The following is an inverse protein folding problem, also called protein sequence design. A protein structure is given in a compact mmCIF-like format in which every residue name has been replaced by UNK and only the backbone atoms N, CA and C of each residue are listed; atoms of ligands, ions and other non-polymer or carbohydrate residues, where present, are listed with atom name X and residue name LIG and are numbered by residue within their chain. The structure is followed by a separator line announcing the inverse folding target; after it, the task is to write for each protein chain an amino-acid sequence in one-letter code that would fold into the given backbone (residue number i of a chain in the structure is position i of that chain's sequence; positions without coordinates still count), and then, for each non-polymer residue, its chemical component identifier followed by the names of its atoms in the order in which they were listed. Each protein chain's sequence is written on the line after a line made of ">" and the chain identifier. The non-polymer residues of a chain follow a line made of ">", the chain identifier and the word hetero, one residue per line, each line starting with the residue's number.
data_IF_885746233317
#
_entry.id   IF_885746233317
#
_cell.length_a   1.000
_cell.length_b   1.000
_cell.length_c   1.000
_cell.angle_alpha   90.00
_cell.angle_beta   90.00
_cell.angle_gamma   90.00
#
_symmetry.space_group_name_H-M   'P 1'
#
loop_
_entity.id
_entity.type
_entity.pdbx_description
1 polymer ?
#
# COMPACT_ATOMS: atom_id res chain seq x y z
N UNK A 1 -13.43 45.11 24.00
CA UNK A 1 -14.41 44.61 23.58
C UNK A 1 -13.82 43.41 21.98
N UNK A 2 -14.59 42.80 21.43
CA UNK A 2 -14.49 41.31 20.74
C UNK A 2 -14.23 41.90 19.46
N UNK A 3 -13.36 41.13 18.54
CA UNK A 3 -13.27 41.22 17.30
C UNK A 3 -13.05 39.83 16.93
N UNK A 4 -13.83 39.67 15.89
CA UNK A 4 -13.72 38.40 14.82
C UNK A 4 -13.23 38.01 13.52
N UNK A 5 -11.87 37.06 13.46
CA UNK A 5 -11.28 36.82 12.06
C UNK A 5 -11.48 36.33 11.94
N UNK A 6 -11.76 36.17 9.94
CA UNK A 6 -11.95 34.58 9.61
C UNK A 6 -11.70 34.96 8.36
N UNK A 7 -11.13 33.79 7.61
CA UNK A 7 -10.97 33.88 5.91
C UNK A 7 -12.11 33.66 5.03
N UNK A 8 -12.02 33.80 3.81
CA UNK A 8 -12.58 33.42 2.65
C UNK A 8 -11.52 33.04 1.70
N UNK A 9 -12.01 32.78 0.35
CA UNK A 9 -11.18 32.10 -1.19
C UNK A 9 -10.25 33.82 -1.10
N UNK A 10 -10.90 34.96 -1.08
CA UNK A 10 -10.22 36.56 -1.61
C UNK A 10 -9.35 36.70 -0.30
N UNK A 11 -9.31 35.99 1.06
CA UNK A 11 -8.52 36.98 2.15
C UNK A 11 -9.29 36.85 3.60
N UNK A 12 -8.36 37.95 4.52
CA UNK A 12 -8.66 37.36 5.48
C UNK A 12 -10.27 38.57 5.83
N UNK A 13 -11.01 38.71 6.88
CA UNK A 13 -11.84 39.42 6.78
C UNK A 13 -11.79 39.72 8.57
N UNK A 14 -12.38 40.35 8.94
CA UNK A 14 -12.06 41.16 10.20
C UNK A 14 -13.36 42.26 10.70
N UNK A 15 -14.44 41.49 11.34
CA UNK A 15 -15.78 41.61 12.11
C UNK A 15 -16.08 42.26 13.67
N UNK A 16 -16.56 43.38 13.85
CA UNK A 16 -16.95 43.46 14.94
C UNK A 16 -18.19 43.11 15.60
N UNK A 17 -18.41 43.20 16.73
CA UNK A 17 -19.51 41.95 17.30
C UNK A 17 -20.68 42.33 16.68
N UNK A 18 -21.17 43.21 16.49
CA UNK A 18 -22.11 43.78 15.33
C UNK A 18 -22.06 43.25 14.45
N UNK A 19 -20.99 42.25 13.81
CA UNK A 19 -20.97 42.01 12.51
C UNK A 19 -20.76 42.99 11.28
N UNK A 20 -20.15 44.33 11.55
CA UNK A 20 -19.42 45.09 10.93
C UNK A 20 -17.76 44.90 10.43
N UNK A 21 -17.94 45.32 9.42
CA UNK A 21 -17.04 45.00 8.23
C UNK A 21 -15.56 46.13 8.80
N UNK A 22 -15.03 45.47 9.97
CA UNK A 22 -13.58 46.63 10.20
C UNK A 22 -12.64 46.58 9.28
N UNK A 23 -12.09 45.47 8.65
CA UNK A 23 -10.76 45.90 7.63
C UNK A 23 -10.80 44.25 7.27
N UNK A 24 -10.25 44.20 6.42
CA UNK A 24 -9.88 43.21 4.76
C UNK A 24 -8.59 43.09 4.50
N UNK A 25 -8.02 42.16 4.54
CA UNK A 25 -6.95 41.97 3.89
C UNK A 25 -6.86 40.65 2.93
N UNK A 26 -7.03 41.26 1.42
CA UNK A 26 -7.10 40.00 0.27
C UNK A 26 -5.81 40.18 -0.51
N UNK A 27 -5.88 38.79 -0.85
CA UNK A 27 -4.73 38.23 -1.41
C UNK A 27 -4.83 38.34 -2.44
N UNK A 28 -3.37 38.89 -2.93
CA UNK A 28 -3.13 39.50 -4.62
C UNK A 28 -3.93 38.41 -5.75
N UNK A 29 -4.47 38.56 -6.37
CA UNK A 29 -5.13 37.85 -7.54
C UNK A 29 -4.00 36.34 -8.23
N UNK A 30 -3.20 37.03 -8.31
CA UNK A 30 -2.15 35.76 -9.17
C UNK A 30 -1.77 35.08 -7.79
N UNK A 31 -1.87 35.26 -6.52
CA UNK A 31 -1.10 34.79 -5.62
C UNK A 31 -2.09 34.03 -4.45
N UNK A 32 -3.56 33.93 -4.58
CA UNK A 32 -4.50 32.99 -3.81
C UNK A 32 -4.82 31.97 -3.97
N UNK A 33 -4.35 31.01 -4.52
CA UNK A 33 -4.15 29.65 -4.81
C UNK A 33 -2.76 28.86 -4.62
N UNK A 34 -1.19 29.77 -4.04
CA UNK A 34 -0.33 29.91 -3.34
C UNK A 34 -1.01 29.81 -2.25
N UNK A 35 -1.81 31.24 -1.55
CA UNK A 35 -1.67 31.99 -0.42
C UNK A 35 -2.83 30.43 0.47
N UNK A 36 -3.88 30.01 -0.14
CA UNK A 36 -4.16 29.45 0.42
C UNK A 36 -3.75 27.58 0.19
N UNK A 37 -2.95 27.64 -0.67
CA UNK A 37 -1.89 26.54 -0.21
C UNK A 37 -1.19 26.21 0.82
N UNK A 38 -0.19 27.35 1.65
CA UNK A 38 0.52 27.80 2.80
C UNK A 38 -0.41 27.39 3.76
N UNK A 39 -2.29 28.17 3.42
CA UNK A 39 -2.63 27.71 4.74
C UNK A 39 -2.94 26.27 5.47
N UNK A 40 -3.50 25.56 4.07
CA UNK A 40 -3.57 24.46 4.62
C UNK A 40 -2.57 23.50 4.82
N UNK A 41 -0.95 24.19 4.21
CA UNK A 41 0.09 23.97 5.19
C UNK A 41 0.39 24.24 6.47
N UNK A 42 -0.67 24.36 6.90
CA UNK A 42 -0.14 25.26 8.66
C UNK A 42 1.00 26.78 8.14
N UNK A 43 1.15 26.93 7.23
CA UNK A 43 1.75 28.38 7.24
C UNK A 43 1.25 29.71 7.97
N UNK A 44 1.24 30.61 8.57
CA UNK A 44 0.97 31.85 8.37
C UNK A 44 1.05 32.75 7.35
N UNK A 45 0.34 32.77 6.71
CA UNK A 45 0.41 34.10 5.14
C UNK A 45 0.56 35.19 5.82
N UNK A 46 1.37 36.52 4.79
CA UNK A 46 1.14 38.05 5.48
C UNK A 46 0.23 38.68 5.70
N UNK A 47 -0.93 38.33 5.03
CA UNK A 47 -2.38 38.82 5.33
C UNK A 47 -2.86 38.58 6.59
N UNK A 48 -2.58 37.20 7.31
CA UNK A 48 -3.07 36.75 7.91
C UNK A 48 -2.47 37.53 9.31
N UNK A 49 -0.94 37.99 9.34
CA UNK A 49 -0.09 38.53 10.39
C UNK A 49 -0.76 40.25 10.51
N UNK A 50 -1.01 40.49 8.99
CA UNK A 50 -1.37 42.13 8.90
C UNK A 50 -2.89 42.63 9.72
N UNK A 51 -3.24 41.84 9.32
CA UNK A 51 -4.76 41.74 10.39
C UNK A 51 -4.91 41.63 11.20
N UNK A 52 -4.34 40.63 11.93
CA UNK A 52 -4.11 40.40 13.48
C UNK A 52 -3.49 41.78 14.11
N UNK A 53 -2.48 42.21 13.41
CA UNK A 53 -1.51 43.31 14.16
C UNK A 53 -2.43 44.17 14.21
N UNK A 54 -2.67 44.95 12.70
CA UNK A 54 -4.03 46.02 12.81
C UNK A 54 -5.04 46.12 13.43
N UNK A 55 -6.11 44.94 13.86
CA UNK A 55 -7.24 44.86 14.89
C UNK A 55 -6.40 45.05 16.11
N UNK A 56 -4.89 44.53 16.65
CA UNK A 56 -4.80 44.44 18.14
C UNK A 56 -4.80 45.78 18.45
N UNK A 57 -4.91 46.98 17.61
CA UNK A 57 -4.57 48.36 18.06
C UNK A 57 -5.72 48.72 18.71
N UNK A 58 -7.00 48.81 18.59
CA UNK A 58 -8.18 48.82 18.82
C UNK A 58 -9.02 47.81 19.43
N UNK A 59 -8.58 46.95 19.02
CA UNK A 59 -9.51 45.23 20.21
C UNK A 59 -8.36 44.19 21.25
N UNK A 60 -9.36 44.21 22.32
CA UNK A 60 -8.44 43.40 23.24
C UNK A 60 -8.75 42.25 23.25
N UNK A 61 -9.53 41.41 22.89
CA UNK A 61 -9.99 40.14 22.70
C UNK A 61 -10.04 39.55 20.25
N UNK A 62 -9.38 39.31 20.33
CA UNK A 62 -9.24 38.44 18.97
C UNK A 62 -9.88 37.32 18.79
N UNK A 63 -10.98 36.49 18.29
CA UNK A 63 -11.54 35.32 18.15
C UNK A 63 -11.17 34.96 16.61
N UNK A 64 -10.22 34.11 16.25
CA UNK A 64 -9.78 33.73 14.97
C UNK A 64 -10.37 32.32 14.28
N UNK A 65 -10.19 32.50 13.41
CA UNK A 65 -10.48 30.87 12.76
C UNK A 65 -9.37 30.82 12.54
N UNK A 66 -8.97 29.34 12.43
CA UNK A 66 -7.31 28.90 11.65
C UNK A 66 -7.05 27.53 12.06
N UNK A 67 -6.42 26.56 11.65
CA UNK A 67 -6.40 25.50 11.03
C UNK A 67 -5.15 25.20 11.62
N UNK A 68 -4.24 26.09 12.55
CA UNK A 68 -2.85 26.66 13.17
C UNK A 68 -3.26 26.19 14.90
N UNK A 69 -2.18 26.17 15.35
CA UNK A 69 -1.88 26.13 17.19
C UNK A 69 -1.81 27.60 17.46
N UNK A 70 -2.91 27.65 18.66
CA UNK A 70 -1.92 28.74 19.09
C UNK A 70 -0.74 29.34 19.07
N UNK A 71 0.19 28.20 20.11
CA UNK A 71 1.58 28.15 19.80
C UNK A 71 2.02 28.67 18.43
N UNK A 72 1.72 28.82 17.20
CA UNK A 72 2.17 28.84 16.00
C UNK A 72 2.37 30.39 15.97
N UNK A 73 1.29 31.54 16.70
CA UNK A 73 1.09 32.71 16.57
C UNK A 73 2.05 33.95 17.95
N UNK A 74 3.24 32.85 18.58
CA UNK A 74 3.97 33.18 19.45
C UNK A 74 4.64 34.06 19.55
N UNK A 75 4.65 34.19 18.02
CA UNK A 75 5.81 35.41 17.56
C UNK A 75 5.39 36.60 17.29
N UNK A 76 4.06 36.86 17.26
CA UNK A 76 3.05 38.38 17.15
C UNK A 76 2.84 39.11 18.36
N UNK A 77 3.30 40.51 18.33
CA UNK A 77 2.73 40.96 19.62
C UNK A 77 1.66 41.19 20.32
N UNK A 78 0.40 40.53 19.63
CA UNK A 78 -0.72 40.61 19.87
C UNK A 78 -1.17 39.46 20.30
N UNK A 79 -0.38 38.66 21.04
CA UNK A 79 -0.12 36.99 21.05
C UNK A 79 -1.44 37.20 22.20
N UNK A 80 -1.54 37.41 23.54
CA UNK A 80 -1.78 37.53 24.65
C UNK A 80 -3.71 38.17 24.63
N UNK A 81 -3.44 38.50 23.18
CA UNK A 81 -5.23 38.80 22.89
C UNK A 81 -5.69 37.90 21.85
N UNK A 82 -5.48 36.79 21.52
CA UNK A 82 -5.22 35.59 20.46
C UNK A 82 -6.27 34.46 21.09
N UNK A 83 -7.50 34.52 20.53
CA UNK A 83 -8.12 33.09 20.98
C UNK A 83 -8.46 32.52 19.55
N UNK A 84 -8.41 31.34 19.45
CA UNK A 84 -8.68 30.24 18.27
C UNK A 84 -9.84 29.67 18.49
N UNK A 85 -10.87 29.59 17.45
CA UNK A 85 -12.36 29.37 18.24
C UNK A 85 -13.02 28.77 16.32
N UNK A 86 -13.34 27.90 16.12
CA UNK A 86 -13.80 27.28 14.45
C UNK A 86 -14.46 26.19 15.00
N UNK A 87 -16.23 27.19 14.74
CA UNK A 87 -16.49 28.03 13.64
C UNK A 87 -16.65 29.29 14.78
N UNK A 88 -16.13 30.57 13.99
CA UNK A 88 -16.56 32.03 15.58
C UNK A 88 -17.97 32.68 14.85
N UNK A 89 -18.25 33.18 15.58
CA UNK A 89 -19.63 34.32 14.92
C UNK A 89 -19.52 34.85 13.86
N UNK A 90 -18.06 35.61 13.39
CA UNK A 90 -17.77 36.36 12.28
C UNK A 90 -17.65 35.76 11.27
N UNK A 91 -17.19 34.13 11.33
CA UNK A 91 -17.31 33.14 10.46
C UNK A 91 -18.19 32.44 9.97
N UNK A 92 -19.36 32.24 10.52
CA UNK A 92 -20.73 32.21 10.34
C UNK A 92 -21.56 32.82 9.68
N UNK A 93 -21.52 34.26 10.20
CA UNK A 93 -21.97 35.64 9.36
C UNK A 93 -21.30 35.55 8.00
N UNK A 94 -20.02 35.57 7.90
CA UNK A 94 -19.86 35.48 6.22
C UNK A 94 -20.42 34.20 5.82
N UNK A 95 -20.18 33.24 5.87
CA UNK A 95 -20.62 31.95 5.22
C UNK A 95 -22.17 32.16 5.30
N UNK A 96 -23.36 32.81 6.01
CA UNK A 96 -24.18 33.44 5.77
C UNK A 96 -24.31 34.46 4.82
N UNK A 97 -23.84 35.26 4.22
CA UNK A 97 -23.94 36.19 3.38
C UNK A 97 -22.62 36.78 2.30
N UNK A 98 -22.12 34.89 2.25
CA UNK A 98 -20.67 34.60 1.13
C UNK A 98 -21.31 35.53 -0.01
N UNK A 99 -22.03 35.63 -0.75
CA UNK A 99 -22.44 36.58 -2.07
C UNK A 99 -22.09 38.13 -1.88
N UNK A 100 -22.24 38.46 -0.71
CA UNK A 100 -21.71 39.85 -0.44
C UNK A 100 -20.03 40.18 -0.25
N UNK A 101 -19.34 39.23 -0.25
CA UNK A 101 -18.17 39.18 -0.11
C UNK A 101 -17.05 39.10 -0.95
N UNK A 102 -17.56 37.66 -1.48
CA UNK A 102 -16.78 36.88 -3.28
C UNK A 102 -17.34 37.43 -3.86
N UNK A 103 -18.76 37.74 -4.60
CA UNK A 103 -19.24 38.04 -6.03
C UNK A 103 -19.05 36.63 -6.93
N UNK A 104 -18.96 37.03 -7.88
CA UNK A 104 -18.89 35.89 -9.05
C UNK A 104 -18.02 34.95 -9.85
N UNK A 105 -16.63 35.66 -9.06
CA UNK A 105 -15.46 35.15 -10.01
C UNK A 105 -14.69 34.59 -8.95
N UNK A 106 -15.17 34.03 -7.94
CA UNK A 106 -14.64 32.57 -7.69
C UNK A 106 -14.52 31.33 -8.05
N UNK A 107 -15.57 30.98 -9.13
CA UNK A 107 -15.36 29.03 -9.22
C UNK A 107 -13.58 29.52 -10.22
N UNK A 108 -13.49 29.98 -11.08
CA UNK A 108 -11.91 30.00 -11.62
C UNK A 108 -11.23 29.57 -10.47
N UNK A 109 -11.03 30.25 -9.01
CA UNK A 109 -10.12 30.33 -7.98
C UNK A 109 -10.28 28.82 -7.76
N UNK A 110 -11.71 28.12 -7.67
CA UNK A 110 -11.85 27.14 -7.31
C UNK A 110 -11.10 25.88 -7.77
N UNK A 111 -11.47 25.81 -9.03
CA UNK A 111 -10.52 24.83 -10.37
C UNK A 111 -9.44 25.17 -10.44
N UNK A 112 -8.70 26.47 -10.26
CA UNK A 112 -7.50 26.51 -9.85
C UNK A 112 -6.38 25.59 -8.73
N UNK A 113 -7.05 25.90 -7.32
CA UNK A 113 -6.89 25.30 -6.36
C UNK A 113 -7.00 23.67 -6.54
N UNK A 114 -7.91 23.21 -6.81
CA UNK A 114 -8.32 21.90 -7.40
C UNK A 114 -6.95 21.57 -8.27
N UNK A 115 -6.90 21.49 -9.17
CA UNK A 115 -5.65 21.75 -10.04
C UNK A 115 -4.27 21.91 -9.18
N UNK A 116 -4.11 22.40 -8.64
CA UNK A 116 -2.73 23.21 -7.68
C UNK A 116 -2.69 21.52 -6.57
N UNK A 117 -4.05 21.13 -6.04
CA UNK A 117 -4.59 20.09 -5.21
C UNK A 117 -3.65 19.22 -5.86
N UNK A 118 -4.23 18.37 -6.84
CA UNK A 118 -3.81 17.71 -8.00
C UNK A 118 -2.56 17.34 -7.82
N UNK A 119 -1.92 18.58 -8.56
CA UNK A 119 -0.37 18.66 -8.59
C UNK A 119 0.02 18.26 -7.19
N UNK A 120 0.05 18.84 -6.16
CA UNK A 120 1.16 18.28 -5.06
C UNK A 120 0.20 16.89 -4.84
N UNK A 121 -0.71 16.43 -4.72
CA UNK A 121 -0.89 14.90 -4.72
C UNK A 121 -0.02 14.10 -5.96
N UNK A 122 -0.55 14.99 -7.03
CA UNK A 122 0.61 13.57 -7.65
C UNK A 122 1.94 13.92 -7.77
N UNK A 123 2.67 14.69 -6.98
CA UNK A 123 4.46 14.80 -6.48
C UNK A 123 4.61 13.70 -6.08
N UNK A 124 3.37 13.15 -4.70
CA UNK A 124 4.36 12.13 -4.35
C UNK A 124 4.76 10.86 -4.94
N UNK A 125 6.11 10.63 -4.55
CA UNK A 125 6.70 9.47 -5.06
C UNK A 125 6.32 8.71 -4.73
N UNK A 126 5.62 7.88 -3.90
CA UNK A 126 5.18 6.65 -3.69
C UNK A 126 4.23 5.92 -5.28
N UNK A 127 3.65 7.03 -5.34
CA UNK A 127 2.75 6.85 -6.78
C UNK A 127 2.78 6.32 -7.92
N UNK A 128 4.32 6.52 -8.39
CA UNK A 128 5.49 5.77 -9.10
C UNK A 128 5.27 4.61 -9.37
N UNK A 129 5.99 4.42 -7.69
CA UNK A 129 6.24 2.70 -7.17
C UNK A 129 4.92 2.24 -7.16
N UNK A 130 3.82 2.81 -6.94
CA UNK A 130 2.67 1.79 -6.68
C UNK A 130 1.96 1.78 -8.10
N UNK A 131 2.57 2.07 -9.24
CA UNK A 131 1.97 1.68 -10.48
C UNK A 131 2.52 0.66 -11.00
N UNK A 132 3.96 1.34 -10.35
CA UNK A 132 5.34 0.00 -11.11
C UNK A 132 5.15 -1.16 -10.83
N UNK A 133 4.68 -1.50 -9.32
CA UNK A 133 4.75 -2.79 -9.07
C UNK A 133 3.34 -3.49 -9.16
N UNK A 134 2.46 -2.49 -9.68
CA UNK A 134 1.06 -2.99 -9.94
C UNK A 134 1.28 -3.67 -11.58
N UNK A 135 2.28 -2.75 -12.48
CA UNK A 135 2.40 -3.34 -13.72
C UNK A 135 3.45 -4.62 -13.94
N UNK A 136 3.80 -5.02 -12.68
CA UNK A 136 4.98 -5.86 -12.46
C UNK A 136 4.18 -7.11 -12.59
N UNK A 137 2.83 -7.12 -11.02
CA UNK A 137 1.43 -7.86 -11.40
C UNK A 137 0.92 -8.68 -12.44
N UNK A 138 0.82 -7.33 -13.75
CA UNK A 138 -0.16 -7.33 -14.43
C UNK A 138 0.56 -8.42 -15.95
N UNK A 139 1.93 -7.65 -15.74
CA UNK A 139 2.99 -8.34 -16.90
C UNK A 139 3.48 -9.96 -16.39
N UNK A 140 3.83 -10.37 -14.93
CA UNK A 140 3.61 -11.31 -15.02
C UNK A 140 2.34 -12.82 -15.10
N UNK A 141 1.20 -11.93 -15.24
CA UNK A 141 0.09 -12.52 -15.68
C UNK A 141 0.27 -13.02 -16.93
N UNK A 142 0.16 -11.75 -17.59
CA UNK A 142 0.84 -11.98 -19.42
C UNK A 142 1.28 -12.38 -19.84
N UNK A 143 2.79 -12.35 -18.99
CA UNK A 143 3.96 -13.32 -19.39
C UNK A 143 3.54 -14.98 -19.19
N UNK A 144 3.04 -15.55 -18.02
CA UNK A 144 2.32 -16.53 -18.13
C UNK A 144 1.93 -17.11 -19.36
N UNK A 145 0.27 -16.27 -19.62
CA UNK A 145 -0.18 -16.90 -20.77
C UNK A 145 0.10 -16.30 -22.10
N UNK A 146 0.91 -16.02 -22.66
CA UNK A 146 2.10 -15.99 -23.27
C UNK A 146 3.11 -16.86 -24.04
N UNK A 147 3.40 -17.56 -22.46
CA UNK A 147 4.49 -18.55 -22.25
C UNK A 147 3.58 -19.95 -22.80
N UNK A 148 2.18 -19.82 -22.41
CA UNK A 148 1.58 -21.25 -22.29
C UNK A 148 1.20 -21.34 -24.15
N UNK A 149 0.57 -20.01 -24.44
CA UNK A 149 0.36 -19.93 -26.00
C UNK A 149 1.82 -20.27 -26.65
N UNK A 150 2.91 -19.64 -26.71
CA UNK A 150 4.28 -19.89 -27.67
C UNK A 150 4.68 -21.76 -27.26
N UNK A 151 4.09 -22.33 -26.24
CA UNK A 151 4.49 -23.64 -25.96
C UNK A 151 3.75 -24.76 -26.82
N UNK A 152 2.72 -23.83 -26.96
CA UNK A 152 1.48 -25.07 -27.61
C UNK A 152 2.29 -24.83 -29.17
N UNK A 153 2.21 -23.69 -29.60
CA UNK A 153 2.59 -23.22 -30.91
C UNK A 153 3.61 -23.71 -31.68
N UNK A 154 4.96 -23.67 -31.21
CA UNK A 154 5.77 -23.75 -31.20
C UNK A 154 6.29 -25.66 -31.15
N UNK A 155 5.66 -26.08 -30.20
CA UNK A 155 5.26 -27.38 -30.13
C UNK A 155 5.15 -28.14 -31.52
N UNK A 156 4.47 -27.57 -32.34
CA UNK A 156 3.57 -27.92 -33.87
C UNK A 156 5.07 -28.02 -34.79
N UNK A 157 6.63 -26.97 -34.56
CA UNK A 157 7.09 -27.07 -35.16
C UNK A 157 8.42 -28.07 -34.81
N UNK A 158 8.90 -27.86 -33.48
CA UNK A 158 9.88 -28.78 -32.40
C UNK A 158 9.04 -28.96 -31.26
N UNK A 159 8.78 -30.22 -31.64
CA UNK A 159 8.31 -30.70 -30.45
C UNK A 159 9.10 -31.08 -29.16
N UNK A 160 10.23 -31.61 -29.38
CA UNK A 160 11.17 -31.57 -28.49
C UNK A 160 11.88 -30.62 -27.22
N UNK A 161 11.49 -29.63 -28.06
CA UNK A 161 11.51 -27.80 -27.21
C UNK A 161 11.17 -28.23 -25.95
N UNK A 162 10.04 -29.34 -25.43
CA UNK A 162 9.49 -29.24 -24.15
C UNK A 162 10.18 -30.16 -22.96
N UNK A 163 11.32 -30.38 -23.73
CA UNK A 163 12.51 -30.73 -22.04
C UNK A 163 12.97 -29.65 -21.00
N UNK A 164 13.08 -28.39 -22.06
CA UNK A 164 13.39 -27.07 -21.67
C UNK A 164 11.78 -26.60 -20.77
N UNK A 165 12.32 -26.96 -19.34
CA UNK A 165 11.12 -26.85 -18.49
C UNK A 165 11.20 -25.08 -17.79
N UNK A 166 12.14 -24.55 -17.81
CA UNK A 166 12.48 -22.87 -17.42
C UNK A 166 11.72 -22.53 -18.74
N UNK A 167 10.83 -21.54 -18.46
CA UNK A 167 9.86 -20.48 -19.39
C UNK A 167 10.80 -19.41 -20.08
N UNK A 168 11.54 -18.64 -19.34
CA UNK A 168 12.52 -17.96 -19.78
C UNK A 168 13.43 -18.10 -20.43
N UNK A 169 14.24 -19.43 -20.19
CA UNK A 169 15.21 -20.02 -20.96
C UNK A 169 14.32 -20.88 -22.48
N UNK A 170 12.71 -20.85 -22.38
CA UNK A 170 12.18 -21.54 -23.57
C UNK A 170 11.95 -20.67 -24.51
N UNK A 171 11.39 -19.26 -23.97
CA UNK A 171 11.35 -18.39 -24.99
C UNK A 171 12.91 -17.40 -25.33
N UNK A 172 13.92 -17.08 -24.42
CA UNK A 172 15.13 -16.87 -24.82
C UNK A 172 15.79 -17.39 -26.18
N UNK A 173 15.66 -18.91 -25.75
CA UNK A 173 16.39 -19.89 -26.88
C UNK A 173 15.43 -19.54 -28.14
N UNK A 174 13.79 -19.40 -28.40
CA UNK A 174 13.15 -19.27 -29.60
C UNK A 174 13.73 -17.92 -29.86
N UNK A 175 13.72 -16.72 -29.25
CA UNK A 175 14.00 -15.06 -29.66
C UNK A 175 15.11 -15.15 -30.53
N UNK A 176 16.36 -15.84 -29.82
CA UNK A 176 17.76 -15.44 -29.99
C UNK A 176 17.91 -16.08 -31.08
N UNK A 177 17.88 -18.05 -31.20
CA UNK A 177 18.34 -18.76 -32.45
C UNK A 177 17.41 -19.10 -33.37
N UNK A 178 16.10 -18.23 -32.93
CA UNK A 178 14.70 -18.62 -34.56
C UNK A 178 14.32 -19.62 -34.84
N UNK A 179 15.38 -20.71 -35.10
CA UNK A 179 15.49 -22.17 -35.76
C UNK A 179 15.35 -23.12 -35.18
N UNK A 180 15.22 -24.70 -35.45
CA UNK A 180 15.71 -25.77 -34.50
C UNK A 180 17.08 -26.09 -34.60
N UNK A 181 17.79 -25.83 -35.63
CA UNK A 181 18.84 -26.29 -35.71
C UNK A 181 19.94 -25.44 -35.10
N UNK A 182 19.58 -23.89 -34.88
CA UNK A 182 20.35 -23.19 -34.08
C UNK A 182 20.43 -23.31 -32.32
N UNK A 183 18.96 -23.55 -32.40
CA UNK A 183 18.42 -24.30 -30.95
C UNK A 183 19.54 -25.08 -30.35
N UNK A 184 19.30 -25.76 -31.12
CA UNK A 184 20.00 -27.73 -30.61
C UNK A 184 21.24 -27.00 -30.60
N UNK A 185 22.13 -26.47 -31.62
CA UNK A 185 23.59 -25.95 -31.45
C UNK A 185 23.92 -25.38 -30.13
N UNK A 186 22.43 -23.92 -29.71
CA UNK A 186 23.16 -23.17 -28.32
C UNK A 186 23.06 -24.12 -27.22
N UNK A 187 22.20 -25.46 -27.80
CA UNK A 187 22.07 -26.28 -25.95
C UNK A 187 22.53 -28.05 -26.45
N UNK A 188 23.32 -28.00 -26.92
CA UNK A 188 23.53 -30.17 -27.51
C UNK A 188 23.49 -30.33 -26.58
N UNK A 189 23.93 -30.40 -25.03
CA UNK A 189 23.68 -30.95 -23.84
C UNK A 189 22.22 -31.52 -23.33
N UNK A 190 21.14 -30.55 -24.30
CA UNK A 190 19.62 -31.24 -23.99
C UNK A 190 18.86 -31.66 -25.22
N UNK A 191 19.69 -31.70 -26.32
CA UNK A 191 19.35 -32.42 -27.99
C UNK A 191 19.85 -33.25 -27.93
N UNK A 192 19.45 -34.63 -27.06
CA UNK A 192 20.84 -35.63 -28.01
C UNK A 192 20.09 -36.41 -29.22
N UNK A 193 20.30 -35.87 -30.23
CA UNK A 193 20.25 -35.89 -31.93
C UNK A 193 19.71 -37.64 -32.08
N UNK A 194 18.66 -37.08 -32.37
CA UNK A 194 17.73 -37.97 -33.46
C UNK A 194 16.62 -37.37 -34.17
N UNK A 195 16.79 -36.25 -34.51
CA UNK A 195 15.35 -35.68 -35.32
C UNK A 195 15.24 -36.21 -36.53
N UNK A 196 14.41 -36.94 -36.57
CA UNK A 196 14.10 -38.11 -37.63
C UNK A 196 12.15 -36.99 -38.14
N UNK A 197 12.31 -36.19 -37.75
CA UNK A 197 11.23 -35.23 -37.99
C UNK A 197 11.16 -33.80 -39.03
N UNK A 198 11.65 -34.02 -40.20
CA UNK A 198 11.90 -33.11 -41.07
C UNK A 198 10.24 -32.87 -41.51
N UNK A 199 9.35 -32.04 -40.73
CA UNK A 199 8.22 -31.20 -41.36
C UNK A 199 8.43 -29.47 -41.58
N UNK A 200 8.58 -29.87 -43.07
CA UNK A 200 8.94 -28.50 -43.53
C UNK A 200 7.18 -27.77 -42.74
N UNK A 201 8.13 -26.73 -42.23
CA UNK A 201 6.94 -25.87 -41.62
C UNK A 201 7.29 -24.74 -42.83
N UNK A 202 6.62 -23.65 -43.10
CA UNK A 202 6.18 -22.32 -43.87
C UNK A 202 6.94 -21.66 -43.37
N UNK A 203 7.95 -20.72 -43.49
CA UNK A 203 8.89 -19.93 -43.16
C UNK A 203 8.21 -18.91 -42.63
N UNK A 204 6.75 -18.48 -43.07
CA UNK A 204 6.21 -17.44 -42.98
C UNK A 204 5.53 -17.69 -41.63
N UNK A 205 5.06 -19.14 -41.30
CA UNK A 205 4.45 -19.22 -39.61
C UNK A 205 5.48 -19.00 -38.97
N UNK A 206 6.98 -19.49 -39.69
CA UNK A 206 8.29 -19.52 -38.08
C UNK A 206 8.29 -18.46 -38.09
N UNK A 207 8.39 -17.19 -38.99
CA UNK A 207 8.89 -15.64 -38.59
C UNK A 207 7.80 -14.72 -37.26
N UNK A 208 6.60 -15.52 -37.61
CA UNK A 208 5.06 -14.97 -36.77
C UNK A 208 5.99 -15.35 -35.31
N UNK A 209 5.76 -16.93 -35.52
CA UNK A 209 6.30 -17.38 -33.83
C UNK A 209 7.48 -16.70 -33.54
N UNK A 210 8.51 -16.28 -34.21
CA UNK A 210 9.77 -15.90 -33.46
C UNK A 210 9.54 -14.48 -33.13
N UNK A 211 8.63 -13.90 -34.04
CA UNK A 211 7.74 -12.55 -33.68
C UNK A 211 7.02 -12.32 -32.05
N UNK A 212 6.69 -13.63 -31.97
CA UNK A 212 6.09 -13.58 -30.95
C UNK A 212 6.55 -14.18 -29.85
N UNK A 213 7.63 -14.97 -29.64
CA UNK A 213 8.38 -15.37 -28.54
C UNK A 213 9.14 -14.23 -28.48
N UNK A 214 10.12 -13.11 -29.43
CA UNK A 214 10.55 -12.32 -29.07
C UNK A 214 9.89 -10.83 -28.96
N UNK A 215 8.69 -10.91 -28.44
CA UNK A 215 7.92 -9.54 -27.94
C UNK A 215 7.84 -10.45 -26.43
N UNK A 216 7.33 -12.11 -26.36
CA UNK A 216 7.55 -12.07 -25.48
C UNK A 216 9.14 -11.80 -24.02
N UNK A 217 9.89 -11.74 -24.94
CA UNK A 217 11.32 -11.87 -24.43
C UNK A 217 11.60 -10.70 -24.42
N UNK A 218 11.10 -9.61 -24.92
CA UNK A 218 11.10 -8.24 -24.49
C UNK A 218 10.36 -7.95 -23.46
N UNK A 219 8.93 -8.07 -23.17
CA UNK A 219 8.20 -8.24 -22.23
C UNK A 219 9.28 -8.54 -20.57
N UNK A 220 9.39 -9.37 -20.68
CA UNK A 220 10.36 -10.17 -19.61
C UNK A 220 11.85 -9.19 -19.44
N UNK A 221 12.15 -8.77 -20.13
CA UNK A 221 13.41 -7.83 -20.31
C UNK A 221 12.79 -6.33 -19.12
N UNK A 222 11.61 -5.76 -20.26
CA UNK A 222 11.27 -5.06 -19.64
C UNK A 222 10.99 -5.27 -18.18
N UNK A 223 9.92 -6.07 -17.59
CA UNK A 223 9.68 -6.68 -16.05
C UNK A 223 11.07 -6.39 -15.34
N UNK A 224 11.77 -7.32 -16.01
CA UNK A 224 13.17 -7.03 -14.95
C UNK A 224 13.70 -5.46 -14.84
N UNK A 225 13.53 -4.13 -15.73
CA UNK A 225 13.81 -3.06 -15.64
C UNK A 225 13.08 -2.67 -14.61
N UNK A 226 11.40 -2.66 -14.37
CA UNK A 226 10.80 -2.54 -13.70
C UNK A 226 10.95 -2.60 -12.17
N UNK A 227 11.35 -3.95 -11.98
CA UNK A 227 11.89 -4.66 -11.00
C UNK A 227 13.01 -3.78 -10.44
N UNK A 228 14.46 -3.65 -10.78
CA UNK A 228 15.37 -2.72 -10.63
C UNK A 228 14.80 -1.35 -10.37
N UNK A 229 13.98 -1.01 -11.19
CA UNK A 229 13.28 0.81 -10.81
C UNK A 229 12.81 0.46 -9.02
N UNK A 230 11.68 -0.33 -8.84
CA UNK A 230 11.56 -0.37 -7.33
C UNK A 230 12.16 -0.59 -6.30
N UNK A 231 13.32 -1.09 -7.06
CA UNK A 231 14.92 -1.80 -6.10
C UNK A 231 15.50 -0.08 -5.84
N UNK A 232 15.56 0.38 -6.40
CA UNK A 232 16.08 1.88 -6.37
C UNK A 232 14.99 2.54 -5.58
N UNK A 233 13.91 2.70 -6.02
CA UNK A 233 12.75 3.88 -5.65
C UNK A 233 12.65 3.46 -4.38
N UNK A 234 12.82 2.33 -3.58
CA UNK A 234 12.45 1.78 -2.78
C UNK A 234 13.53 1.69 -1.58
N UNK A 235 14.63 2.13 -1.96
CA UNK A 235 15.86 1.91 -1.28
C UNK A 235 15.70 4.00 -0.78
N UNK A 236 15.68 4.80 -1.68
CA UNK A 236 15.28 6.35 -1.34
C UNK A 236 14.00 6.19 -0.49
N UNK A 237 12.68 6.00 -0.74
CA UNK A 237 11.40 5.98 -0.34
C UNK A 237 11.24 5.46 1.29
N UNK A 238 11.63 4.34 1.17
CA UNK A 238 11.32 3.08 2.64
C UNK A 238 12.59 2.34 2.70
N UNK A 239 13.66 2.70 3.32
CA UNK A 239 15.17 2.12 3.44
C UNK A 239 14.83 1.08 4.42
N UNK A 240 14.03 1.58 5.38
CA UNK A 240 13.94 0.44 6.45
C UNK A 240 12.86 -0.51 6.19
N UNK A 241 11.78 -0.13 5.54
CA UNK A 241 10.79 -1.15 5.29
C UNK A 241 11.33 -2.05 4.13
N UNK A 242 12.28 -2.00 3.00
CA UNK A 242 13.19 -2.44 2.72
C UNK A 242 13.74 -3.16 2.77
N UNK A 243 14.64 -2.97 3.74
CA UNK A 243 15.41 -3.97 4.54
C UNK A 243 15.09 -5.01 5.32
N UNK A 244 13.47 -4.78 5.80
CA UNK A 244 13.10 -6.02 6.58
C UNK A 244 12.31 -6.85 6.17
N UNK A 245 11.77 -5.81 4.83
CA UNK A 245 10.98 -7.27 4.05
C UNK A 245 11.37 -7.61 2.68
N UNK A 246 11.94 -6.65 2.20
CA UNK A 246 12.66 -6.77 0.36
C UNK A 246 11.87 -5.58 -0.13
N UNK A 247 12.56 -5.04 -1.43
CA UNK A 247 11.66 -4.06 -2.16
C UNK A 247 10.13 -4.39 -2.61
N UNK A 248 10.28 -5.53 -3.46
CA UNK A 248 8.93 -6.44 -3.64
C UNK A 248 7.69 -6.97 -2.92
N UNK A 249 7.43 -7.15 -1.52
CA UNK A 249 6.84 -7.59 -0.79
C UNK A 249 6.87 -5.54 0.24
N UNK A 250 7.62 -4.70 -0.16
CA UNK A 250 7.60 -3.28 0.36
C UNK A 250 6.58 -2.28 -0.70
N UNK A 251 6.71 -2.88 -1.87
CA UNK A 251 6.38 -1.82 -3.00
C UNK A 251 4.62 -2.48 -2.69
N UNK A 252 4.24 -3.75 -2.95
CA UNK A 252 3.00 -4.17 -2.58
C UNK A 252 2.20 -4.00 -1.39
N UNK A 253 2.81 -4.11 -0.34
CA UNK A 253 2.53 -3.22 0.85
C UNK A 253 1.62 -2.11 1.02
N UNK A 254 2.99 -0.62 0.27
CA UNK A 254 2.44 0.70 -0.43
C UNK A 254 1.61 0.50 -1.03
N UNK A 255 1.45 -0.03 -2.38
CA UNK A 255 0.22 -0.18 -3.26
C UNK A 255 -0.97 -0.98 -3.04
N UNK A 256 -0.83 -1.29 -1.83
CA UNK A 256 -2.12 -1.82 -0.88
C UNK A 256 -2.38 -0.88 0.15
N UNK A 257 -2.06 -0.12 1.12
CA UNK A 257 -2.48 1.35 1.80
C UNK A 257 -2.19 2.37 1.03
N UNK A 258 -2.39 2.48 -0.27
CA UNK A 258 -2.62 3.73 -1.60
C UNK A 258 -1.61 4.55 -1.17
N UNK A 259 -0.49 4.43 -0.24
CA UNK A 259 0.60 5.43 -0.09
C UNK A 259 1.41 4.86 1.44
N UNK A 260 2.43 5.51 0.74
CA UNK A 260 3.92 5.16 2.44
C UNK A 260 3.00 5.58 3.37
N UNK A 261 2.60 6.32 3.28
CA UNK A 261 2.22 7.64 4.84
C UNK A 261 0.90 7.37 5.34
N UNK A 262 0.09 6.55 4.51
CA UNK A 262 -1.23 5.65 4.74
C UNK A 262 -1.13 4.70 5.50
N UNK A 263 -0.06 3.55 4.83
CA UNK A 263 0.85 2.66 5.62
C UNK A 263 1.23 3.05 6.96
N UNK A 264 1.97 3.87 7.23
CA UNK A 264 2.71 4.20 8.59
C UNK A 264 1.52 4.39 9.19
N UNK A 265 0.00 4.68 9.32
CA UNK A 265 -0.40 5.76 9.83
C UNK A 265 -1.21 3.65 10.60
N UNK A 266 -1.79 2.79 9.51
CA UNK A 266 -2.33 1.42 10.10
C UNK A 266 -1.66 0.64 11.45
N UNK A 267 -2.47 0.29 12.13
CA UNK A 267 -1.84 -0.73 13.05
C UNK A 267 -1.56 -1.56 12.68
N UNK A 268 -0.47 -2.04 13.58
CA UNK A 268 0.07 -3.80 13.45
C UNK A 268 -0.81 -4.56 12.90
N UNK A 269 -2.27 -4.93 13.74
CA UNK A 269 -3.05 -5.89 13.32
C UNK A 269 -3.43 -5.68 11.83
N UNK A 270 -3.86 -4.45 11.10
CA UNK A 270 -4.42 -4.30 10.17
C UNK A 270 -3.04 -4.66 8.95
N UNK A 271 -1.78 -4.16 9.47
CA UNK A 271 -0.52 -4.74 8.55
C UNK A 271 -1.17 -6.03 8.52
N UNK A 272 -1.05 -6.89 9.50
CA UNK A 272 -0.47 -8.34 9.48
C UNK A 272 -1.71 -9.56 8.53
N UNK A 273 -3.04 -8.59 8.33
CA UNK A 273 -4.12 -9.65 7.34
C UNK A 273 -4.23 -8.51 6.44
N UNK A 274 -3.48 -7.88 6.01
CA UNK A 274 -3.43 -7.16 4.39
C UNK A 274 -3.65 -7.86 3.71
N UNK A 275 -4.43 -7.96 2.61
CA UNK A 275 -4.32 -8.61 1.41
C UNK A 275 -5.19 -10.03 1.65
N UNK A 276 -5.88 -10.34 2.81
CA UNK A 276 -6.40 -11.53 3.17
C UNK A 276 -8.10 -10.74 3.60
N UNK A 277 -8.58 -9.74 3.37
CA UNK A 277 -9.66 -9.12 3.61
C UNK A 277 -11.00 -9.81 3.16
N UNK A 278 -10.90 -10.62 1.91
CA UNK A 278 -11.95 -11.65 1.91
C UNK A 278 -12.00 -12.69 2.64
N UNK A 279 -11.01 -13.09 3.50
CA UNK A 279 -10.93 -14.24 4.43
C UNK A 279 -11.60 -13.76 6.03
N UNK A 280 -10.87 -12.55 6.03
CA UNK A 280 -11.80 -11.36 7.18
C UNK A 280 -12.53 -11.22 7.28
N UNK A 281 -13.25 -10.80 5.99
CA UNK A 281 -14.65 -10.39 6.32
C UNK A 281 -15.73 -11.32 6.00
N UNK A 282 -15.60 -12.68 5.79
CA UNK A 282 -15.90 -13.74 5.72
C UNK A 282 -16.14 -14.20 7.39
N UNK A 283 -14.80 -14.43 8.28
CA UNK A 283 -14.70 -14.91 9.65
C UNK A 283 -15.85 -13.64 10.16
N UNK A 284 -15.88 -12.08 9.78
CA UNK A 284 -16.70 -11.08 10.51
C UNK A 284 -17.83 -11.19 10.47
N UNK A 285 -18.61 -11.94 8.86
CA UNK A 285 -20.07 -12.64 8.63
C UNK A 285 -20.07 -13.77 9.28
N UNK A 286 -19.25 -14.70 9.28
CA UNK A 286 -20.12 -16.28 9.63
C UNK A 286 -19.41 -17.10 11.19
N UNK A 287 -18.40 -15.72 11.90
CA UNK A 287 -17.73 -16.24 12.57
C UNK A 287 -16.58 -17.47 12.50
N UNK A 288 -16.22 -17.75 11.49
CA UNK A 288 -15.43 -18.38 11.12
C UNK A 288 -13.90 -18.10 11.76
N UNK A 289 -12.66 -19.24 11.58
CA UNK A 289 -11.35 -18.64 12.34
C UNK A 289 -11.01 -17.40 11.43
N UNK A 290 -10.39 -16.28 12.30
CA UNK A 290 -9.79 -15.44 11.20
C UNK A 290 -8.25 -15.76 10.03
N UNK A 291 -8.60 -14.82 9.29
CA UNK A 291 -6.74 -15.01 8.60
C UNK A 291 -5.73 -14.68 9.88
N UNK A 292 -4.67 -14.97 9.19
CA UNK A 292 -3.57 -14.94 10.44
C UNK A 292 -2.30 -14.55 9.95
N UNK A 293 -2.48 -13.82 8.71
CA UNK A 293 -1.63 -13.61 7.85
C UNK A 293 -2.27 -12.77 6.59
N UNK A 294 -1.61 -12.17 6.17
CA UNK A 294 -2.40 -11.85 4.32
C UNK A 294 -1.13 -11.68 3.64
N UNK A 295 -0.24 -10.41 2.69
CA UNK A 295 0.56 -10.41 1.84
C UNK A 295 2.11 -10.80 2.60
N UNK A 296 1.71 -10.60 3.69
CA UNK A 296 3.48 -10.72 4.65
C UNK A 296 3.52 -12.05 4.89
N UNK A 297 2.49 -13.16 4.47
CA UNK A 297 2.95 -14.64 4.15
C UNK A 297 4.06 -14.88 3.28
N UNK A 298 3.85 -13.97 2.54
CA UNK A 298 5.08 -13.79 1.26
C UNK A 298 7.01 -13.93 1.72
N UNK A 299 7.07 -13.20 3.04
CA UNK A 299 8.07 -13.33 3.82
C UNK A 299 8.73 -14.39 3.74
N UNK A 300 10.53 -14.60 3.73
CA UNK A 300 10.56 -16.43 3.82
C UNK A 300 10.69 -16.72 4.85
N UNK A 301 10.80 -16.00 6.29
CA UNK A 301 10.99 -16.29 7.47
C UNK A 301 9.56 -17.09 8.07
N UNK A 302 8.15 -16.19 7.31
CA UNK A 302 6.58 -16.52 7.55
C UNK A 302 6.72 -17.99 7.08
N UNK A 303 7.10 -17.84 5.74
CA UNK A 303 6.77 -19.21 4.72
C UNK A 303 7.34 -20.90 5.41
N UNK A 304 8.80 -20.52 5.75
CA UNK A 304 9.50 -21.25 6.28
C UNK A 304 9.76 -22.16 7.30
N UNK A 305 8.42 -20.59 8.28
CA UNK A 305 8.44 -21.40 9.80
C UNK A 305 7.48 -22.45 9.77
N UNK A 306 7.47 -23.33 10.76
CA UNK A 306 6.70 -24.14 10.95
C UNK A 306 5.18 -23.71 10.97
N UNK A 307 3.91 -24.53 10.92
CA UNK A 307 2.49 -23.90 10.48
C UNK A 307 1.91 -23.27 12.22
N UNK A 308 2.59 -23.82 12.93
CA UNK A 308 2.49 -23.40 14.40
C UNK A 308 2.15 -22.29 14.82
N UNK A 309 3.96 -21.83 14.40
CA UNK A 309 4.81 -20.70 14.82
C UNK A 309 4.30 -19.66 13.91
N UNK A 310 3.58 -19.74 12.73
CA UNK A 310 3.68 -18.83 11.13
C UNK A 310 2.82 -17.65 12.21
N UNK A 311 1.64 -17.80 13.02
CA UNK A 311 1.27 -16.24 12.99
C UNK A 311 1.48 -15.54 14.25
N UNK A 312 2.94 -16.41 15.26
CA UNK A 312 3.58 -15.50 16.11
C UNK A 312 4.22 -14.80 15.34
N UNK A 313 4.94 -15.10 14.50
CA UNK A 313 6.34 -14.52 13.64
C UNK A 313 5.56 -13.26 13.01
N UNK A 314 4.24 -13.83 12.19
CA UNK A 314 3.51 -12.75 11.16
C UNK A 314 3.15 -11.76 11.87
N UNK A 315 3.05 -11.77 13.05
CA UNK A 315 2.71 -10.62 14.39
C UNK A 315 3.75 -9.75 14.85
N UNK A 316 4.94 -10.42 14.82
CA UNK A 316 5.93 -9.82 15.13
C UNK A 316 6.16 -9.16 13.91
N UNK A 317 6.17 -9.38 12.50
CA UNK A 317 6.68 -8.71 11.32
C UNK A 317 6.03 -7.71 11.51
N UNK A 318 4.88 -8.05 11.24
CA UNK A 318 3.30 -6.87 11.15
C UNK A 318 3.93 -5.30 12.18
N UNK A 319 4.23 -5.83 13.58
CA UNK A 319 4.73 -4.56 13.95
C UNK A 319 5.97 -4.37 14.01
N UNK A 320 7.12 -4.75 13.53
CA UNK A 320 8.24 -4.56 12.76
C UNK A 320 8.23 -3.73 11.72
N UNK A 321 7.28 -3.93 10.73
CA UNK A 321 6.59 -3.27 9.45
C UNK A 321 6.27 -2.14 9.61
N UNK A 322 5.27 -1.59 10.98
CA UNK A 322 4.76 -0.60 11.46
C UNK A 322 5.70 0.24 11.84
N UNK A 323 6.58 -0.08 12.59
CA UNK A 323 7.73 0.38 13.31
C UNK A 323 8.89 1.21 11.84
N UNK A 324 9.13 0.43 11.28
CA UNK A 324 10.05 0.40 10.05
C UNK A 324 8.98 2.02 9.30
N UNK A 325 7.90 1.55 8.76
CA UNK A 325 7.09 2.78 8.18
C UNK A 325 7.02 3.99 8.45
N UNK A 326 7.10 4.24 10.16
CA UNK A 326 6.80 4.95 10.38
C UNK A 326 8.33 5.72 11.28
N UNK A 327 9.37 5.01 10.86
CA UNK A 327 10.94 5.43 10.97
C UNK A 327 11.12 6.06 9.57
N UNK A 328 10.82 5.89 8.28
CA UNK A 328 11.12 6.07 7.17
C UNK A 328 9.81 7.84 7.04
N UNK A 329 8.83 7.80 7.67
CA UNK A 329 8.20 9.05 7.35
C UNK A 329 7.99 9.62 7.87
N UNK A 330 8.32 9.47 9.39
CA UNK A 330 8.25 10.38 10.11
C UNK A 330 9.55 11.00 10.83
N UNK A 331 10.29 10.06 10.90
CA UNK A 331 11.88 10.31 11.70
C UNK A 331 13.02 10.68 10.59
N UNK A 332 12.92 9.58 9.00
CA UNK A 332 13.76 9.74 8.60
C UNK A 332 14.79 9.45 9.15
N UNK A 333 15.10 8.41 10.13
CA UNK A 333 16.09 7.73 10.01
C UNK A 333 16.13 6.27 9.89
N UNK A 334 17.72 5.72 9.93
CA UNK A 334 17.56 4.64 9.09
C UNK A 334 18.40 3.65 10.08
N UNK A 335 17.68 2.53 10.70
CA UNK A 335 17.51 1.73 11.47
C UNK A 335 18.42 0.09 10.78
N UNK A 336 19.79 -0.25 11.08
CA UNK A 336 20.22 -1.12 10.30
C UNK A 336 20.27 -2.30 11.09
N UNK A 337 19.36 -2.13 12.35
CA UNK A 337 19.45 -3.64 13.42
C UNK A 337 18.09 -3.90 13.41
N UNK A 338 16.79 -3.40 12.37
CA UNK A 338 15.42 -3.72 12.49
C UNK A 338 15.14 -5.14 11.99
N UNK A 339 15.93 -6.05 10.88
CA UNK A 339 16.01 -6.69 10.07
C UNK A 339 16.69 -8.21 11.76
N UNK A 340 17.71 -8.20 11.67
CA UNK A 340 18.63 -8.42 12.90
C UNK A 340 17.84 -8.61 14.18
N UNK A 341 16.94 -7.60 14.33
CA UNK A 341 15.97 -7.57 15.91
C UNK A 341 14.96 -8.60 15.27
N UNK A 342 14.08 -8.81 13.87
CA UNK A 342 13.17 -9.31 13.37
C UNK A 342 13.84 -11.11 14.03
N UNK A 343 14.78 -11.44 13.05
CA UNK A 343 15.03 -12.78 13.28
C UNK A 343 15.74 -13.21 14.51
N UNK A 344 16.21 -12.80 15.19
CA UNK A 344 16.52 -13.13 16.40
C UNK A 344 15.40 -13.35 17.26
N UNK A 345 13.89 -12.69 17.31
CA UNK A 345 12.34 -13.05 17.82
C UNK A 345 12.26 -13.90 17.41
N UNK A 346 12.40 -14.45 15.82
CA UNK A 346 11.45 -14.89 15.04
C UNK A 346 12.17 -16.80 15.46
N UNK A 347 13.60 -16.87 15.11
CA UNK A 347 14.13 -17.79 16.01
C UNK A 347 13.72 -18.02 17.61
N UNK A 348 13.85 -17.18 18.22
CA UNK A 348 13.05 -17.12 19.99
C UNK A 348 12.04 -17.91 19.62
N UNK A 349 11.01 -17.47 18.78
CA UNK A 349 9.50 -18.04 18.91
C UNK A 349 9.72 -19.17 18.67
N UNK A 350 10.23 -19.71 17.67
CA UNK A 350 10.88 -21.24 17.31
C UNK A 350 11.57 -22.00 18.22
N UNK A 351 12.05 -21.46 18.67
CA UNK A 351 13.11 -22.05 20.14
C UNK A 351 11.81 -22.67 21.40
N UNK A 352 11.27 -21.28 21.32
CA UNK A 352 10.40 -21.40 22.66
C UNK A 352 8.77 -22.53 22.33
N UNK A 353 8.49 -22.63 21.04
CA UNK A 353 7.78 -23.22 20.91
C UNK A 353 8.20 -24.51 19.25
N UNK A 354 8.81 -25.36 20.15
CA UNK A 354 9.31 -26.62 19.15
C UNK A 354 7.93 -27.51 18.52
N UNK A 355 7.40 -27.88 19.69
CA UNK A 355 6.15 -28.07 19.23
C UNK A 355 4.71 -28.14 19.41
N UNK A 356 3.39 -28.22 18.21
CA UNK A 356 2.18 -27.27 17.81
C UNK A 356 1.46 -27.07 19.64
N UNK A 357 1.49 -26.14 20.21
CA UNK A 357 0.34 -26.34 21.82
C UNK A 357 -0.63 -27.04 21.11
N UNK A 358 -0.98 -28.15 21.76
CA UNK A 358 -2.71 -28.85 22.19
C UNK A 358 -3.49 -28.06 22.31
N UNK A 359 -4.36 -28.14 21.20
CA UNK A 359 -5.12 -27.27 21.47
C UNK A 359 -6.64 -27.42 22.31
N UNK A 360 -6.96 -26.99 23.15
CA UNK A 360 -7.77 -27.16 24.34
C UNK A 360 -9.26 -27.74 23.43
N UNK A 361 -9.49 -28.08 22.52
CA UNK A 361 -10.09 -28.96 21.79
C UNK A 361 -10.33 -30.71 22.18
N UNK A 362 -8.96 -30.63 21.69
CA UNK A 362 -8.16 -32.26 22.26
C UNK A 362 -8.71 -32.77 23.70
N UNK A 363 -8.11 -31.42 24.66
CA UNK A 363 -8.12 -31.74 26.09
C UNK A 363 -9.41 -31.89 26.65
N UNK A 364 -10.61 -31.42 25.76
CA UNK A 364 -11.97 -31.38 25.82
C UNK A 364 -12.63 -33.19 25.59
N UNK A 365 -12.08 -33.48 24.59
CA UNK A 365 -11.98 -34.60 23.86
C UNK A 365 -11.45 -36.14 24.36
N UNK A 366 -10.27 -35.58 24.84
CA UNK A 366 -9.71 -37.32 26.11
C UNK A 366 -9.89 -36.94 27.69
N UNK A 367 -10.85 -35.61 28.02
CA UNK A 367 -11.72 -35.56 29.13
C UNK A 367 -12.81 -36.41 29.15
N UNK A 368 -13.79 -36.01 27.86
CA UNK A 368 -15.13 -36.74 27.57
C UNK A 368 -14.91 -38.55 27.21
N UNK A 369 -13.87 -38.48 26.40
CA UNK A 369 -13.51 -40.02 26.29
C UNK A 369 -13.17 -41.32 27.26
N UNK A 370 -12.65 -40.41 28.50
CA UNK A 370 -11.91 -40.93 29.92
C UNK A 370 -13.40 -41.03 31.15
N UNK A 371 -14.45 -40.21 30.75
CA UNK A 371 -15.51 -40.32 31.84
C UNK A 371 -16.89 -41.79 31.33
N UNK A 372 -16.39 -41.83 30.28
CA UNK A 372 -17.46 -42.75 29.58
C UNK A 372 -17.40 -44.28 29.76
N UNK A 373 -16.76 -44.74 30.15
CA UNK A 373 -16.36 -46.48 30.54
C UNK A 373 -16.86 -46.74 32.04
N UNK A 374 -18.00 -46.79 31.87
CA UNK A 374 -19.03 -48.15 32.93
C UNK A 374 -19.27 -49.65 31.94
N UNK A 375 -18.93 -50.14 32.68
CA UNK A 375 -18.96 -51.65 31.97
C UNK A 375 -20.11 -52.28 32.10
N UNK A 376 -20.57 -52.31 30.44
CA UNK A 376 -21.86 -52.79 29.99
C UNK A 376 -22.22 -54.42 30.33
N UNK A 377 -23.52 -54.97 31.61
CA UNK A 377 -23.62 -55.58 31.62
C UNK A 377 -24.56 -56.70 30.22
N UNK A 378 -23.98 -57.56 30.03
CA UNK A 378 -24.11 -59.03 29.77
C UNK A 378 -25.90 -59.18 29.39
N UNK A 379 -26.63 -58.64 28.82
CA UNK A 379 -28.26 -59.78 28.88
C UNK A 379 -28.32 -60.45 27.70
N UNK A 380 -28.29 -62.10 27.52
CA UNK A 380 -28.79 -62.77 26.90
C UNK A 380 -30.44 -63.08 27.03
N UNK A 381 -30.83 -64.26 26.00
CA UNK A 381 -32.47 -64.67 25.84
C UNK A 381 -32.84 -63.88 24.77
N UNK A 382 -33.91 -64.36 23.56
CA UNK A 382 -34.20 -65.65 23.29
C UNK A 382 -35.01 -65.74 22.13
N UNK A 383 -34.34 -66.85 21.32
CA UNK A 383 -35.26 -67.37 20.24
C UNK A 383 -36.79 -67.51 20.65
N UNK A 384 -38.00 -66.89 19.17
CA UNK A 384 -38.95 -67.85 19.08
C UNK A 384 -38.62 -67.93 17.60
N UNK A 385 -39.32 -69.11 16.76
CA UNK A 385 -39.31 -69.42 15.21
C UNK A 385 -40.93 -68.95 14.52
N UNK A 386 -40.72 -68.31 13.46
CA UNK A 386 -41.42 -69.30 12.49
C UNK A 386 -42.92 -68.52 12.53
N UNK A 387 -43.36 -68.16 11.14
CA UNK A 387 -43.75 -68.91 10.36
C UNK A 387 -43.66 -68.65 8.65
#
# INVERSE_FOLDING_TARGET
>A
MECYITYCIKGFLAFSEDFELITQKLFPKESIVTALMEIKNKKIVSQEKEIIEEVSKDYDKIIIESNKRISDYSGLKSFDKLEIKTPNAGGEYLRSNLEKFVGDDYLEVYQQLAIAKMKEASKSEDKHLIQAINSIDEIDESISKLIERIREWYALYFPEMDVIKNNETYVRLIAENKTKEKIIEAKPDVFLIDSDYDEEINQSDLDIMNNYANSIYELQKSRKSIENYIEDKMESLAPNLKLLVGASLGAKLISHAGGLKRLATYPSSTVQIMGAEKALFRHLKSGDRPPKYGLIYQHPQIRGAKWWNRGKIARMLASKISLACRKDIFTKDFDPNIYDEFIEKAEQIEKENPFPTKTTKKRKEEHSKSKNKHPKSKKRRKNKRRK
#
